data_IF_257131447343
#
_entry.id   IF_257131447343
#
_cell.length_a   1.000
_cell.length_b   1.000
_cell.length_c   1.000
_cell.angle_alpha   90.00
_cell.angle_beta   90.00
_cell.angle_gamma   90.00
#
_symmetry.space_group_name_H-M   'P 1'
#
loop_
_entity.id
_entity.type
_entity.pdbx_description
1 polymer ?
#
# COMPACT_ATOMS: atom_id res chain seq x y z
N UNK A 1 -27.43 18.34 -6.89
CA UNK A 1 -25.97 17.15 -6.88
C UNK A 1 -25.57 17.02 -5.60
N UNK A 2 -25.82 15.97 -4.95
CA UNK A 2 -25.55 16.27 -3.62
C UNK A 2 -24.21 15.40 -3.40
N UNK A 3 -22.99 15.88 -2.69
CA UNK A 3 -21.54 15.69 -2.33
C UNK A 3 -22.07 14.41 -1.20
N UNK A 4 -21.84 13.08 -1.98
CA UNK A 4 -21.90 11.85 -1.29
C UNK A 4 -20.39 12.17 -0.44
N UNK A 5 -20.62 12.18 0.50
CA UNK A 5 -18.97 12.27 1.40
C UNK A 5 -18.58 10.86 1.21
N UNK A 6 -17.84 10.56 1.22
CA UNK A 6 -16.60 9.65 1.30
C UNK A 6 -16.94 8.60 2.43
N UNK A 7 -17.17 7.18 2.76
CA UNK A 7 -17.10 6.69 3.68
C UNK A 7 -16.12 6.94 4.31
N UNK A 8 -14.74 7.13 3.15
CA UNK A 8 -13.30 6.93 3.56
C UNK A 8 -12.45 8.31 4.04
N UNK A 9 -13.54 9.33 4.44
CA UNK A 9 -12.71 10.27 4.37
C UNK A 9 -11.46 10.69 5.37
N UNK A 10 -10.66 10.86 5.51
CA UNK A 10 -9.30 10.38 6.03
C UNK A 10 -9.17 9.76 6.79
N UNK A 11 -9.54 8.02 6.07
CA UNK A 11 -9.95 7.09 6.81
C UNK A 11 -8.51 6.24 7.28
N UNK A 12 -7.80 5.70 8.53
CA UNK A 12 -6.82 4.76 8.23
C UNK A 12 -6.97 3.22 7.87
N UNK A 13 -6.96 2.28 7.41
CA UNK A 13 -7.17 0.89 7.23
C UNK A 13 -6.02 0.03 7.19
N UNK A 14 -6.23 -1.22 7.94
CA UNK A 14 -5.45 -2.03 8.64
C UNK A 14 -4.80 -2.14 7.11
N UNK A 15 -3.54 -2.78 6.57
CA UNK A 15 -2.48 -3.13 5.69
C UNK A 15 -2.45 -4.50 5.86
N UNK A 16 -2.01 -5.74 4.83
CA UNK A 16 -1.62 -6.90 5.27
C UNK A 16 0.02 -6.53 6.22
N UNK A 17 -0.08 -7.78 7.26
CA UNK A 17 1.33 -7.15 7.76
C UNK A 17 2.69 -8.68 7.42
N UNK A 18 2.34 -9.13 6.14
CA UNK A 18 3.37 -9.74 5.54
C UNK A 18 3.40 -9.75 3.84
N UNK A 19 4.19 -9.82 3.23
CA UNK A 19 4.27 -10.20 1.87
C UNK A 19 3.49 -11.14 1.63
N UNK A 20 2.78 -11.48 0.36
CA UNK A 20 2.40 -12.74 -0.16
C UNK A 20 3.09 -14.24 0.37
N UNK A 21 4.21 -14.04 -0.13
CA UNK A 21 4.90 -15.49 0.27
C UNK A 21 6.38 -15.40 0.83
N UNK A 22 6.85 -14.45 0.84
CA UNK A 22 8.40 -14.07 1.08
C UNK A 22 8.51 -13.69 2.68
N UNK A 23 9.32 -14.37 3.37
CA UNK A 23 9.71 -13.47 4.81
C UNK A 23 10.29 -11.86 4.38
N UNK A 24 10.46 -11.48 5.23
CA UNK A 24 10.65 -9.98 4.89
C UNK A 24 11.56 -9.59 6.07
N UNK A 25 11.91 -8.26 5.63
CA UNK A 25 13.20 -7.54 6.93
C UNK A 25 12.58 -6.28 6.72
N UNK A 26 12.19 -5.89 8.15
CA UNK A 26 12.41 -4.13 8.55
C UNK A 26 13.64 -3.39 8.23
N UNK A 27 13.53 -2.16 8.24
CA UNK A 27 14.58 -1.83 8.37
C UNK A 27 14.44 -0.33 9.29
N UNK A 28 14.55 0.04 10.45
CA UNK A 28 14.44 0.58 11.42
C UNK A 28 15.88 0.89 11.70
N UNK A 29 16.65 0.63 11.00
CA UNK A 29 17.94 1.50 10.62
C UNK A 29 18.06 2.43 9.86
N UNK A 30 17.12 1.94 9.00
CA UNK A 30 16.86 3.67 7.92
C UNK A 30 16.31 4.63 8.51
N UNK A 31 15.02 4.11 9.14
CA UNK A 31 13.63 4.58 9.51
C UNK A 31 13.41 4.75 10.64
N UNK A 32 14.37 4.55 11.78
CA UNK A 32 14.62 4.43 13.28
C UNK A 32 13.17 3.37 13.95
N UNK A 33 12.96 3.09 15.09
CA UNK A 33 12.21 2.19 15.30
C UNK A 33 10.58 2.69 15.87
N UNK A 34 10.47 4.15 15.33
CA UNK A 34 8.90 4.71 15.28
C UNK A 34 8.79 4.50 13.90
N UNK A 35 9.72 4.10 12.73
CA UNK A 35 8.95 4.53 11.12
C UNK A 35 9.42 5.81 11.16
N UNK A 36 9.24 6.63 11.70
CA UNK A 36 9.28 8.26 11.51
C UNK A 36 10.69 8.79 12.49
N UNK A 37 11.75 8.12 12.82
CA UNK A 37 12.46 8.23 14.00
C UNK A 37 12.35 7.01 14.66
N UNK A 38 13.26 7.45 15.87
CA UNK A 38 13.08 6.66 17.27
C UNK A 38 11.89 6.97 18.21
N UNK A 39 10.99 8.00 18.02
CA UNK A 39 10.09 8.01 18.64
C UNK A 39 8.77 7.03 18.53
N UNK A 40 7.93 6.27 19.36
CA UNK A 40 7.28 5.55 18.87
C UNK A 40 5.77 6.48 19.57
N UNK A 41 5.11 6.96 18.31
CA UNK A 41 4.04 7.90 18.25
C UNK A 41 3.17 7.38 18.46
N UNK A 42 1.49 7.62 19.27
CA UNK A 42 0.55 6.88 19.38
C UNK A 42 -0.65 7.95 19.15
N UNK A 43 -1.52 7.58 17.95
CA UNK A 43 -2.62 7.96 17.88
C UNK A 43 -3.55 8.49 19.20
N UNK A 44 -4.01 9.87 19.29
CA UNK A 44 -4.94 10.56 20.57
C UNK A 44 -5.92 10.27 20.14
N UNK A 45 -6.67 9.95 19.37
CA UNK A 45 -8.00 10.03 18.55
C UNK A 45 -8.36 8.89 17.87
N UNK A 46 -7.85 8.71 16.90
CA UNK A 46 -8.01 8.05 15.43
C UNK A 46 -7.65 6.59 15.63
N UNK A 47 -8.77 5.46 15.12
CA UNK A 47 -8.25 4.31 15.24
C UNK A 47 -8.31 3.86 13.80
N UNK A 48 -7.50 2.64 13.52
CA UNK A 48 -7.56 2.39 12.23
C UNK A 48 -9.14 1.37 12.11
N UNK A 49 -9.61 1.40 10.96
CA UNK A 49 -10.55 0.67 10.58
C UNK A 49 -10.19 -1.17 10.67
N UNK A 50 -11.24 -1.91 10.82
CA UNK A 50 -10.51 -3.23 11.23
C UNK A 50 -10.92 -3.90 9.91
N UNK A 51 -11.72 -3.16 8.82
CA UNK A 51 -11.26 -3.70 7.37
C UNK A 51 -10.19 -3.80 6.78
N UNK A 52 -9.98 -4.84 5.88
CA UNK A 52 -8.59 -4.73 5.16
C UNK A 52 -8.74 -3.90 4.01
N UNK A 53 -7.20 -3.62 4.00
CA UNK A 53 -6.94 -3.07 2.63
C UNK A 53 -7.39 -2.82 1.38
N UNK A 54 -7.28 -4.28 1.37
CA UNK A 54 -7.89 -4.84 -0.07
C UNK A 54 -9.04 -4.48 -0.67
N UNK A 55 -9.87 -4.94 0.53
CA UNK A 55 -11.79 -5.04 0.60
C UNK A 55 -11.87 -2.92 0.58
N UNK A 56 -11.11 -2.45 0.69
CA UNK A 56 -11.53 -0.61 1.11
C UNK A 56 -11.03 -0.43 -0.54
N UNK A 57 -9.98 -0.72 -1.32
CA UNK A 57 -9.39 -0.56 -2.40
C UNK A 57 -10.33 -1.18 -3.41
N UNK A 58 -11.01 -2.51 -3.25
CA UNK A 58 -12.41 -2.82 -4.19
C UNK A 58 -13.28 -2.00 -3.75
N UNK A 59 -13.41 -1.51 -2.73
CA UNK A 59 -15.21 -0.91 -2.90
C UNK A 59 -15.05 0.49 -3.44
N UNK A 60 -13.47 1.10 -3.09
CA UNK A 60 -13.21 2.48 -4.08
C UNK A 60 -12.99 2.51 -5.16
N UNK A 61 -12.52 1.43 -5.69
CA UNK A 61 -13.21 1.35 -7.29
C UNK A 61 -14.22 1.12 -7.75
N UNK A 62 -15.08 0.63 -7.15
CA UNK A 62 -16.39 0.70 -7.65
C UNK A 62 -17.37 2.06 -7.22
N UNK A 63 -16.84 2.47 -6.12
CA UNK A 63 -17.13 3.54 -6.19
C UNK A 63 -16.70 5.06 -7.34
N UNK A 64 -15.70 4.84 -7.45
CA UNK A 64 -14.72 5.79 -8.42
C UNK A 64 -14.26 5.64 -9.82
N UNK A 65 -14.69 4.61 -10.13
CA UNK A 65 -14.80 3.74 -11.41
C UNK A 65 -14.12 4.66 -12.39
N UNK A 66 -13.20 4.32 -13.15
CA UNK A 66 -12.77 5.13 -13.92
C UNK A 66 -12.11 6.40 -13.87
N UNK A 67 -12.07 6.65 -12.70
CA UNK A 67 -11.23 7.94 -11.67
C UNK A 67 -10.70 8.06 -10.76
N UNK A 68 -10.12 6.46 -10.13
CA UNK A 68 -9.59 6.02 -9.26
C UNK A 68 -8.08 6.55 -9.55
N UNK A 69 -7.44 7.43 -8.99
CA UNK A 69 -5.85 7.89 -8.87
C UNK A 69 -5.40 6.84 -7.55
N UNK A 70 -3.96 6.27 -7.64
CA UNK A 70 -3.20 5.52 -6.67
C UNK A 70 -2.12 5.74 -6.86
N UNK A 71 -1.66 6.17 -5.27
CA UNK A 71 -0.17 6.03 -5.01
C UNK A 71 0.12 5.30 -4.43
N UNK A 72 1.06 4.22 -4.56
CA UNK A 72 1.86 3.01 -4.04
C UNK A 72 3.30 3.25 -3.65
N UNK A 73 3.17 3.73 -2.76
CA UNK A 73 4.26 4.31 -2.19
C UNK A 73 4.88 3.33 -0.87
N UNK A 74 4.62 2.48 -1.10
CA UNK A 74 4.97 0.56 -0.11
C UNK A 74 5.04 -0.26 -0.81
N UNK A 75 5.47 -1.30 -0.41
CA UNK A 75 5.14 -3.11 -1.18
C UNK A 75 3.64 -3.35 -1.39
N UNK A 76 3.64 -3.55 -2.97
CA UNK A 76 2.57 -3.84 -3.50
C UNK A 76 1.14 -5.17 -3.05
N UNK A 77 2.04 -5.28 -1.99
CA UNK A 77 0.83 -6.25 -1.06
C UNK A 77 0.04 -6.42 -1.15
N UNK A 78 -1.29 -5.29 -0.43
CA UNK A 78 -2.68 -5.16 -0.90
C UNK A 78 -2.75 -4.87 -2.20
N UNK A 79 -2.38 -4.16 -2.94
CA UNK A 79 -2.60 -3.91 -4.75
C UNK A 79 -2.87 -5.43 -5.34
N UNK A 80 -1.73 -6.03 -5.59
CA UNK A 80 -1.70 -7.68 -5.38
C UNK A 80 -2.96 -8.41 -4.83
N UNK A 81 -3.12 -8.20 -3.16
CA UNK A 81 -4.26 -8.96 -2.83
C UNK A 81 -5.44 -8.73 -3.53
N UNK A 82 -5.66 -7.08 -3.78
CA UNK A 82 -7.18 -6.49 -4.01
C UNK A 82 -7.40 -6.74 -5.73
N UNK A 83 -6.18 -7.21 -7.00
CA UNK A 83 -6.31 -7.53 -7.45
C UNK A 83 -7.01 -9.07 -7.70
N UNK A 84 -6.02 -10.28 -7.27
CA UNK A 84 -6.47 -11.51 -6.91
C UNK A 84 -8.02 -11.48 -6.41
N UNK A 85 -8.37 -10.68 -5.76
CA UNK A 85 -9.62 -10.48 -5.09
C UNK A 85 -11.13 -10.09 -6.35
N UNK A 86 -10.07 -8.91 -7.05
CA UNK A 86 -11.11 -8.26 -8.03
C UNK A 86 -10.50 -8.53 -9.40
N UNK A 87 -10.31 -8.55 -10.12
CA UNK A 87 -9.58 -8.88 -11.53
C UNK A 87 -9.45 -7.76 -12.09
N UNK A 88 -11.05 -7.21 -12.30
CA UNK A 88 -11.24 -6.01 -12.78
C UNK A 88 -10.85 -4.46 -12.45
N UNK A 89 -10.20 -5.44 -11.26
CA UNK A 89 -9.33 -3.85 -10.55
C UNK A 89 -8.15 -2.87 -11.83
N UNK A 90 -7.46 -3.47 -12.21
CA UNK A 90 -7.41 -2.62 -13.22
C UNK A 90 -7.86 -1.87 -14.60
N UNK A 91 -9.51 -2.33 -14.76
CA UNK A 91 -10.60 -1.67 -15.42
C UNK A 91 -10.51 -0.07 -14.76
N UNK A 92 -10.47 -0.25 -13.50
CA UNK A 92 -11.05 0.87 -12.51
C UNK A 92 -10.09 1.82 -11.99
N UNK A 93 -8.97 1.59 -11.86
CA UNK A 93 -8.00 2.50 -11.35
C UNK A 93 -7.09 3.28 -12.70
N UNK A 94 -7.84 4.68 -12.51
CA UNK A 94 -7.82 5.14 -13.72
C UNK A 94 -6.03 5.66 -13.81
N UNK A 95 -5.44 6.06 -12.77
CA UNK A 95 -3.75 6.32 -12.92
C UNK A 95 -2.97 5.20 -11.62
N UNK A 96 -2.27 4.37 -12.17
CA UNK A 96 -1.34 4.03 -10.78
C UNK A 96 0.49 4.62 -10.87
N UNK A 97 0.40 5.08 -9.91
CA UNK A 97 1.53 5.83 -9.82
C UNK A 97 2.43 4.98 -8.42
N UNK A 98 3.57 4.54 -9.05
CA UNK A 98 4.43 3.41 -8.21
C UNK A 98 5.76 4.22 -7.96
N UNK A 99 5.80 4.24 -6.71
CA UNK A 99 7.74 4.06 -6.56
C UNK A 99 7.87 2.64 -5.75
N UNK A 100 8.74 2.93 -6.44
CA UNK A 100 9.77 1.53 -6.24
C UNK A 100 10.62 0.90 -7.83
N UNK A 101 11.29 -0.33 -7.88
CA UNK A 101 12.01 -0.64 -8.30
C UNK A 101 13.48 0.20 -8.54
N UNK A 102 14.38 -0.70 -9.27
CA UNK A 102 15.70 0.07 -10.21
C UNK A 102 15.81 -0.12 -11.63
N UNK A 103 16.19 0.46 -12.72
CA UNK A 103 16.46 0.50 -14.17
C UNK A 103 17.47 0.01 -14.08
N UNK A 104 18.27 0.35 -13.41
CA UNK A 104 19.86 0.30 -13.92
C UNK A 104 21.06 -0.61 -12.44
N UNK A 105 19.74 -0.96 -11.74
CA UNK A 105 20.32 -2.33 -11.36
C UNK A 105 21.04 -1.51 -9.83
N UNK A 106 21.12 -0.35 -9.40
CA UNK A 106 21.43 0.21 -8.12
C UNK A 106 20.22 -0.02 -7.46
N UNK A 107 20.25 -0.66 -6.28
CA UNK A 107 19.54 -0.88 -5.23
C UNK A 107 19.58 -0.54 -3.94
N UNK A 108 18.90 -0.16 -3.38
CA UNK A 108 18.74 0.12 -2.12
C UNK A 108 18.68 -0.88 -0.27
N UNK A 109 17.81 -1.76 -0.81
CA UNK A 109 17.82 -3.28 0.24
C UNK A 109 19.06 -4.13 -0.33
N UNK A 110 19.15 -4.36 -1.36
CA UNK A 110 20.37 -5.46 -2.03
C UNK A 110 20.84 -4.33 -3.42
N UNK A 111 21.95 -4.82 -3.39
CA UNK A 111 23.25 -4.58 -4.59
C UNK A 111 22.28 -3.87 -5.44
N UNK A 112 21.42 -5.00 -6.13
CA UNK A 112 20.29 -4.51 -7.25
C UNK A 112 18.80 -4.60 -7.03
N UNK A 113 18.26 -4.21 -6.18
CA UNK A 113 17.00 -4.58 -5.64
C UNK A 113 16.44 -3.14 -5.04
N UNK A 114 15.28 -2.73 -5.06
CA UNK A 114 14.43 -1.38 -4.20
C UNK A 114 13.85 -1.90 -3.39
N UNK A 115 13.79 -1.76 -1.91
CA UNK A 115 13.10 -2.03 -1.08
C UNK A 115 11.70 -2.57 -1.49
N UNK A 116 10.70 -1.99 -1.51
CA UNK A 116 9.25 -1.79 -1.90
C UNK A 116 9.24 -3.41 -3.10
N UNK A 117 9.83 -3.59 -4.36
CA UNK A 117 9.64 -4.00 -5.07
C UNK A 117 10.35 -5.81 -4.50
N UNK A 118 11.30 -5.48 -3.45
CA UNK A 118 12.17 -6.43 -2.77
C UNK A 118 11.63 -7.31 -2.26
N UNK A 119 10.64 -6.69 -1.16
CA UNK A 119 10.01 -7.09 0.01
C UNK A 119 9.02 -8.26 -0.35
N UNK A 120 8.17 -7.88 -1.69
CA UNK A 120 6.85 -8.61 -2.29
C UNK A 120 7.02 -9.10 -3.40
N UNK A 121 8.09 -9.24 -3.95
CA UNK A 121 8.26 -9.69 -5.29
C UNK A 121 8.11 -11.67 -4.86
N UNK A 122 7.12 -11.82 -6.19
CA UNK A 122 6.77 -12.89 -6.46
C UNK A 122 7.80 -14.26 -6.91
N UNK A 123 8.60 -14.92 -6.21
CA UNK A 123 9.77 -15.57 -7.01
C UNK A 123 8.89 -17.13 -7.15
#
# INVERSE_FOLDING_TARGET
>A
MGFRVSKYRYSSISNSKRPLVKSFKTVEDVHGKGGVGNEIVKPIRLKAQSKHAFDAITELCETYFKVLEFLAISPLTNLALAYLKYPRLTECIHHLYIMGGTIYGRGNITPIAEYNFWVDQMQ
#
